data_IF_769774668093
#
_entry.id   IF_769774668093
#
_cell.length_a   1.000
_cell.length_b   1.000
_cell.length_c   1.000
_cell.angle_alpha   90.00
_cell.angle_beta   90.00
_cell.angle_gamma   90.00
#
_symmetry.space_group_name_H-M   'P 1'
#
loop_
_entity.id
_entity.type
_entity.pdbx_description
1 polymer ?
#
# COMPACT_ATOMS: atom_id res chain seq x y z
N UNK A 1 -18.48 -3.90 -12.76
CA UNK A 1 -17.83 -3.41 -12.41
C UNK A 1 -17.83 -3.88 -10.70
N UNK A 2 -18.14 -2.28 -9.99
CA UNK A 2 -18.06 -2.33 -8.85
C UNK A 2 -19.04 -3.54 -8.39
N UNK A 3 -20.38 -3.85 -8.94
CA UNK A 3 -21.08 -5.02 -8.26
C UNK A 3 -20.59 -6.31 -8.28
N UNK A 4 -19.96 -6.29 -9.28
CA UNK A 4 -19.22 -8.00 -9.58
C UNK A 4 -17.97 -8.09 -8.64
N UNK A 5 -17.17 -7.07 -8.79
CA UNK A 5 -15.72 -7.09 -8.06
C UNK A 5 -15.70 -7.01 -7.13
N UNK A 6 -16.51 -5.88 -6.48
CA UNK A 6 -17.00 -5.75 -5.04
C UNK A 6 -16.02 -4.33 -4.56
N UNK A 7 -16.02 -3.84 -3.77
CA UNK A 7 -15.68 -2.64 -3.08
C UNK A 7 -14.57 -2.94 -2.13
N UNK A 8 -13.11 -1.90 -1.90
CA UNK A 8 -12.17 -2.00 -1.26
C UNK A 8 -11.97 -0.58 -0.41
N UNK A 9 -11.49 -0.19 0.96
CA UNK A 9 -11.04 0.95 1.18
C UNK A 9 -10.56 1.83 0.49
N UNK A 10 -11.06 3.09 0.18
CA UNK A 10 -10.53 3.84 -0.64
C UNK A 10 -9.08 5.20 -0.24
N UNK A 11 -8.59 5.95 -0.80
CA UNK A 11 -7.64 6.69 -0.29
C UNK A 11 -6.41 6.41 -0.23
N UNK A 12 -6.16 4.90 -1.09
CA UNK A 12 -4.98 4.24 -1.20
C UNK A 12 -4.69 3.53 -0.30
N UNK A 13 -5.79 3.19 1.18
CA UNK A 13 -5.52 2.48 2.03
C UNK A 13 -5.64 1.17 2.01
N UNK A 14 -6.21 0.34 0.83
CA UNK A 14 -6.09 -0.80 0.21
C UNK A 14 -4.72 -0.92 -0.07
N UNK A 15 -3.94 -0.12 -0.77
CA UNK A 15 -2.50 -0.68 -1.46
C UNK A 15 -1.96 -0.46 -0.67
N UNK A 16 -1.67 0.64 0.61
CA UNK A 16 -0.70 0.25 2.23
C UNK A 16 -1.08 -0.71 2.98
N UNK A 17 -2.28 -1.20 2.64
CA UNK A 17 -2.04 -3.00 3.73
C UNK A 17 -1.56 -4.05 2.86
N UNK A 18 -1.45 -3.63 1.14
CA UNK A 18 -1.56 -4.86 0.45
C UNK A 18 0.30 -4.37 0.40
N UNK A 19 1.06 -3.57 0.77
CA UNK A 19 2.49 -3.58 0.38
C UNK A 19 3.22 -4.32 1.31
N UNK A 20 3.18 -4.68 2.40
CA UNK A 20 3.58 -5.48 3.56
C UNK A 20 3.62 -7.00 3.19
N UNK A 21 2.15 -7.71 2.53
CA UNK A 21 2.50 -8.41 1.77
C UNK A 21 3.01 -9.12 0.84
N UNK A 22 2.60 -8.28 0.14
CA UNK A 22 3.42 -8.26 -1.51
C UNK A 22 5.65 -8.33 -0.98
N UNK A 23 5.38 -7.32 -0.12
CA UNK A 23 6.85 -7.63 0.19
C UNK A 23 7.20 -9.31 0.92
N UNK A 24 6.18 -9.68 1.54
CA UNK A 24 6.82 -10.95 1.82
C UNK A 24 6.31 -11.74 1.14
N UNK A 25 5.65 -11.91 0.44
CA UNK A 25 5.27 -12.87 -0.58
C UNK A 25 6.51 -12.95 -1.58
N UNK A 26 7.25 -11.63 -2.02
CA UNK A 26 8.41 -11.40 -2.93
C UNK A 26 9.30 -12.09 -2.53
N UNK A 27 9.59 -11.92 -1.08
CA UNK A 27 10.62 -12.58 -0.87
C UNK A 27 10.83 -13.84 -0.50
N UNK A 28 9.58 -14.65 -0.33
CA UNK A 28 9.43 -16.21 -0.62
C UNK A 28 9.24 -16.52 -1.65
N UNK A 29 9.08 -16.09 -2.58
CA UNK A 29 8.74 -16.86 -4.18
C UNK A 29 9.75 -16.11 -5.35
N UNK A 30 10.78 -15.07 -4.76
CA UNK A 30 11.16 -14.25 -6.12
C UNK A 30 12.68 -14.10 -5.21
N UNK A 31 13.82 -14.01 -6.54
CA UNK A 31 15.15 -13.85 -6.50
C UNK A 31 15.36 -12.63 -7.32
N UNK A 32 16.74 -12.27 -6.94
CA UNK A 32 17.77 -11.15 -8.18
C UNK A 32 16.52 -10.15 -8.20
N UNK A 33 16.66 -9.90 -10.08
CA UNK A 33 16.62 -8.37 -10.09
C UNK A 33 14.64 -9.01 -10.23
N UNK A 34 14.05 -10.05 -10.28
CA UNK A 34 12.73 -10.11 -10.10
C UNK A 34 11.91 -9.91 -8.59
N UNK A 35 12.96 -9.71 -7.45
CA UNK A 35 12.33 -9.53 -6.00
C UNK A 35 12.91 -7.89 -6.21
N UNK A 36 13.98 -7.29 -6.58
CA UNK A 36 13.68 -5.63 -6.94
C UNK A 36 12.90 -5.24 -7.51
N UNK A 37 12.55 -6.04 -8.64
CA UNK A 37 11.61 -5.43 -9.25
C UNK A 37 10.28 -4.96 -7.85
N UNK A 38 9.96 -6.17 -7.58
CA UNK A 38 8.85 -6.37 -6.59
C UNK A 38 8.98 -5.32 -5.50
N UNK A 39 9.89 -4.91 -5.27
CA UNK A 39 10.18 -4.64 -3.47
C UNK A 39 9.61 -2.60 -4.20
N UNK A 40 10.01 -2.75 -5.58
CA UNK A 40 9.81 -1.32 -6.17
C UNK A 40 8.30 -1.08 -6.28
N UNK A 41 7.81 -2.08 -6.79
CA UNK A 41 5.89 -2.31 -7.15
C UNK A 41 5.78 -1.92 -5.61
N UNK A 42 6.16 -2.75 -4.26
CA UNK A 42 5.53 -2.68 -3.14
C UNK A 42 5.97 -1.54 -2.49
N UNK A 43 6.89 -0.53 -2.70
CA UNK A 43 7.09 1.01 -2.27
C UNK A 43 5.92 1.77 -2.76
N UNK A 44 5.97 2.00 -4.42
CA UNK A 44 4.87 2.10 -4.89
C UNK A 44 3.15 2.50 -4.48
N UNK A 45 3.08 0.98 -4.08
CA UNK A 45 1.50 1.04 -3.63
C UNK A 45 1.38 2.45 -2.30
N UNK A 46 2.43 2.73 -1.39
CA UNK A 46 1.67 3.53 -0.68
C UNK A 46 1.83 5.15 -0.91
N UNK A 47 2.48 5.48 -2.84
CA UNK A 47 2.30 6.70 -3.47
C UNK A 47 1.04 7.38 -3.32
N UNK A 48 0.00 6.66 -3.72
CA UNK A 48 -1.78 7.39 -3.70
C UNK A 48 -1.55 8.03 -2.26
N UNK A 49 -1.44 7.24 -0.96
CA UNK A 49 -2.19 7.84 0.04
C UNK A 49 -1.28 8.32 0.93
N UNK A 50 0.07 8.42 0.30
CA UNK A 50 0.96 9.63 0.55
C UNK A 50 0.74 10.97 0.03
N UNK A 51 0.36 10.92 -1.34
CA UNK A 51 0.07 11.87 -1.82
C UNK A 51 -1.11 13.01 -1.23
N UNK A 52 -2.51 12.28 -0.95
CA UNK A 52 -3.36 12.68 -0.32
C UNK A 52 -3.17 13.11 0.96
N UNK A 53 -1.94 12.36 1.91
CA UNK A 53 -1.67 13.28 2.87
C UNK A 53 -1.07 14.33 3.10
N UNK A 54 -0.05 14.59 1.78
CA UNK A 54 0.53 15.27 1.59
C UNK A 54 -0.38 17.10 0.97
N UNK A 55 -1.16 16.73 0.40
CA UNK A 55 -2.47 17.61 0.07
C UNK A 55 -3.44 17.80 0.93
N UNK A 56 -3.18 17.21 2.01
CA UNK A 56 -4.20 17.71 3.30
C UNK A 56 -2.66 18.17 4.14
N UNK A 57 -1.58 18.68 4.28
CA UNK A 57 -1.14 19.50 4.84
C UNK A 57 -0.35 18.34 5.81
N UNK A 58 -0.58 17.11 5.47
CA UNK A 58 0.60 16.34 7.14
C UNK A 58 1.58 15.39 5.99
N UNK A 59 2.33 14.47 6.63
CA UNK A 59 3.51 13.88 6.39
C UNK A 59 2.82 13.04 5.68
N UNK A 60 3.06 12.65 4.70
CA UNK A 60 2.98 11.28 4.38
C UNK A 60 3.35 10.05 4.64
N UNK A 61 4.55 10.28 4.73
CA UNK A 61 5.49 9.21 5.25
C UNK A 61 5.07 8.04 6.54
N UNK A 62 4.64 9.43 7.24
CA UNK A 62 4.11 8.91 8.95
C UNK A 62 2.52 8.15 8.90
N UNK A 63 2.16 9.29 8.05
CA UNK A 63 0.59 8.45 7.66
C UNK A 63 0.15 6.87 7.11
N UNK A 64 1.26 6.45 5.93
CA UNK A 64 1.55 5.52 5.61
C UNK A 64 1.84 4.56 5.94
N UNK A 65 2.66 4.46 7.16
CA UNK A 65 2.97 3.46 7.98
C UNK A 65 2.12 3.30 9.42
N UNK A 66 1.86 4.68 9.64
CA UNK A 66 0.97 4.18 10.48
C UNK A 66 -0.67 3.58 9.55
N UNK A 67 -1.04 3.90 8.62
CA UNK A 67 -2.01 2.91 8.41
C UNK A 67 -1.73 1.63 7.95
N UNK A 68 -0.59 1.27 7.47
CA UNK A 68 -0.26 -0.23 7.35
C UNK A 68 -0.16 -1.65 8.40
N UNK A 69 0.06 -0.41 10.11
CA UNK A 69 -0.20 -1.18 11.12
C UNK A 69 -1.75 -0.96 11.42
N UNK A 70 -2.31 -0.85 11.03
CA UNK A 70 -4.20 -0.61 11.14
C UNK A 70 -4.91 -1.79 10.84
N UNK A 71 -6.23 -2.49 11.49
CA UNK A 71 -6.98 -3.27 10.88
C UNK A 71 -7.09 -2.68 9.05
N UNK A 72 -7.58 -4.44 8.30
CA UNK A 72 -7.69 -3.35 7.02
C UNK A 72 -8.88 -2.32 6.45
N UNK A 73 -9.52 -2.07 7.17
CA UNK A 73 -10.63 -1.27 6.75
C UNK A 73 -10.84 -0.08 8.10
N UNK A 74 -9.65 -0.10 8.39
CA UNK A 74 -9.36 1.56 8.89
C UNK A 74 -8.24 2.14 7.53
N UNK A 75 -8.59 3.09 7.92
CA UNK A 75 -7.44 4.71 7.18
C UNK A 75 -6.69 5.25 8.07
N UNK A 76 -6.84 6.58 7.08
CA UNK A 76 -5.90 7.45 7.71
C UNK A 76 -7.49 8.43 8.39
#
# INVERSE_FOLDING_TARGET
AAVEEGIVPGGGTTLAHLAPALEEWAAANLSGEELIGAHIVASALTAPLKRIAENAGVNGSVVAEHVKGKPFNEGY
#
